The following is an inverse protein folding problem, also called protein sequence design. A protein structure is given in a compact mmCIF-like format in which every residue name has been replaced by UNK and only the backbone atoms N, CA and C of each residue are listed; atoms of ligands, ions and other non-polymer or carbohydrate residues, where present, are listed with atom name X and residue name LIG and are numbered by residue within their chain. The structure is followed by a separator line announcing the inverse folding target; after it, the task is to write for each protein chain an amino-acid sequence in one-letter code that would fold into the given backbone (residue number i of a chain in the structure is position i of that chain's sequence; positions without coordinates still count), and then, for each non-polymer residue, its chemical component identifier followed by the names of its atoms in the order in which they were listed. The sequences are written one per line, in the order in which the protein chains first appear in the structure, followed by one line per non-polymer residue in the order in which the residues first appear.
data_IF_512207339719
#
_entry.id   IF_512207339719
#
_cell.length_a   1.000
_cell.length_b   1.000
_cell.length_c   1.000
_cell.angle_alpha   90.00
_cell.angle_beta   90.00
_cell.angle_gamma   90.00
#
_symmetry.space_group_name_H-M   'P 1'
#
loop_
_entity.id
_entity.type
_entity.pdbx_description
1 polymer ?
#
# COMPACT_ATOMS: atom_id res chain seq x y z
N UNK A 1 -20.74 19.23 -13.56
CA UNK A 1 -19.71 17.70 -13.75
C UNK A 1 -18.60 17.84 -14.42
N UNK A 2 -17.04 17.39 -13.90
CA UNK A 2 -16.28 17.66 -14.52
C UNK A 2 -15.34 16.14 -14.53
N UNK A 3 -16.29 14.99 -15.10
CA UNK A 3 -15.40 13.88 -14.98
C UNK A 3 -13.55 14.05 -15.71
N UNK A 4 -13.68 14.91 -16.55
CA UNK A 4 -12.18 15.05 -17.41
C UNK A 4 -11.26 15.39 -16.16
N UNK A 5 -11.15 16.43 -15.83
CA UNK A 5 -10.57 17.09 -14.93
C UNK A 5 -10.26 16.17 -13.43
N UNK A 6 -11.11 15.44 -13.18
CA UNK A 6 -10.89 14.70 -11.60
C UNK A 6 -10.08 13.43 -12.36
N UNK A 7 -10.32 12.61 -13.41
CA UNK A 7 -9.53 11.98 -13.96
C UNK A 7 -8.23 12.27 -14.27
N UNK A 8 -7.78 13.82 -14.93
CA UNK A 8 -6.64 13.91 -15.15
C UNK A 8 -6.08 14.06 -13.99
N UNK A 9 -6.45 14.70 -12.89
CA UNK A 9 -6.22 15.02 -11.88
C UNK A 9 -5.16 13.28 -10.86
N UNK A 10 -6.14 12.32 -11.24
CA UNK A 10 -5.71 11.05 -10.57
C UNK A 10 -4.43 10.35 -11.36
N UNK A 11 -4.81 10.55 -13.23
CA UNK A 11 -3.11 10.37 -13.64
C UNK A 11 -2.11 11.00 -12.94
N UNK A 12 -2.34 12.27 -12.93
CA UNK A 12 -1.38 12.86 -12.54
C UNK A 12 -0.41 12.72 -11.29
N UNK A 13 -1.44 12.44 -10.20
CA UNK A 13 -1.40 11.70 -8.66
C UNK A 13 -0.42 10.22 -9.15
N UNK A 14 -0.70 9.32 -9.91
CA UNK A 14 -0.56 8.10 -10.53
C UNK A 14 1.04 8.26 -11.00
N UNK A 15 1.29 9.37 -12.42
CA UNK A 15 2.65 9.88 -12.42
C UNK A 15 3.64 10.35 -11.55
N UNK A 16 3.67 11.16 -10.90
CA UNK A 16 4.21 11.52 -9.86
C UNK A 16 4.62 10.70 -8.27
N UNK A 17 4.23 9.47 -8.25
CA UNK A 17 3.64 8.84 -6.80
C UNK A 17 4.84 7.82 -8.10
N UNK A 18 4.64 7.33 -8.94
CA UNK A 18 5.02 6.05 -9.61
C UNK A 18 6.99 6.51 -9.82
N UNK A 19 7.51 7.83 -10.39
CA UNK A 19 8.25 8.37 -10.36
C UNK A 19 9.09 8.31 -9.29
N UNK A 20 8.45 8.81 -8.34
CA UNK A 20 9.22 8.90 -7.07
C UNK A 20 9.64 7.57 -6.11
N UNK A 21 8.48 6.78 -5.89
CA UNK A 21 8.94 5.83 -6.32
C UNK A 21 10.09 4.68 -7.08
N UNK A 22 9.98 5.12 -8.43
CA UNK A 22 11.25 4.37 -9.11
C UNK A 22 12.87 5.03 -8.97
N UNK A 23 12.45 6.83 -8.36
CA UNK A 23 13.93 6.94 -8.31
C UNK A 23 14.31 6.37 -5.99
N UNK A 24 13.54 6.45 -5.80
CA UNK A 24 13.49 6.05 -4.41
C UNK A 24 14.10 4.55 -3.84
N UNK A 25 13.46 3.83 -5.47
CA UNK A 25 14.61 2.23 -5.41
C UNK A 25 15.29 2.55 -6.52
N UNK A 26 15.57 2.86 -6.95
CA UNK A 26 16.58 2.84 -8.11
C UNK A 26 17.41 2.02 -8.19
N UNK A 27 18.18 1.12 -6.92
CA UNK A 27 18.92 0.29 -6.68
C UNK A 27 18.51 -0.88 -6.75
N UNK A 28 16.96 -1.32 -6.66
CA UNK A 28 16.25 -2.62 -6.76
C UNK A 28 16.43 -2.34 -8.53
N UNK A 29 15.93 -4.50 -8.26
CA UNK A 29 15.75 -4.55 -9.93
C UNK A 29 14.36 -4.43 -10.36
N UNK A 30 14.00 -4.10 -11.76
CA UNK A 30 12.39 -3.54 -12.13
C UNK A 30 11.39 -4.40 -11.43
N UNK A 31 11.24 -5.83 -11.42
CA UNK A 31 10.49 -6.76 -10.77
C UNK A 31 10.28 -6.39 -9.48
N UNK A 32 11.28 -5.99 -8.39
CA UNK A 32 10.96 -5.64 -7.20
C UNK A 32 10.16 -4.17 -7.43
N UNK A 33 10.52 -2.73 -8.10
CA UNK A 33 10.16 -2.29 -8.31
C UNK A 33 8.55 -2.18 -9.00
N UNK A 34 8.29 -3.32 -9.79
CA UNK A 34 7.19 -3.60 -9.96
C UNK A 34 6.09 -4.00 -8.82
N UNK A 35 6.57 -4.74 -8.09
CA UNK A 35 5.86 -5.00 -7.20
C UNK A 35 5.28 -4.15 -6.38
N UNK A 36 6.33 -3.29 -5.98
CA UNK A 36 6.15 -1.86 -5.27
C UNK A 36 4.88 -1.19 -6.06
N UNK A 37 4.96 -1.02 -7.14
CA UNK A 37 4.28 -0.02 -7.99
C UNK A 37 2.89 -0.70 -8.54
N UNK A 38 2.68 -1.31 -8.21
CA UNK A 38 1.62 -2.88 -8.22
C UNK A 38 0.92 -2.59 -6.87
N UNK A 39 1.48 -2.49 -4.90
CA UNK A 39 1.06 -2.30 -4.43
C UNK A 39 0.19 -0.96 -4.02
N UNK A 40 1.11 0.24 -4.63
CA UNK A 40 0.46 1.50 -5.23
C UNK A 40 -0.69 1.81 -6.05
N UNK A 41 -0.57 0.95 -6.88
CA UNK A 41 -2.09 0.66 -7.88
C UNK A 41 -3.01 0.41 -7.48
N UNK A 42 -2.52 -0.74 -6.64
CA UNK A 42 -3.74 -1.53 -5.88
C UNK A 42 -4.53 -0.05 -4.56
N UNK A 43 -3.87 0.43 -3.91
CA UNK A 43 -4.20 1.54 -2.87
C UNK A 43 -4.88 2.53 -3.60
N UNK A 44 -4.85 3.31 -4.33
CA UNK A 44 -5.27 4.11 -5.86
C UNK A 44 -6.68 3.53 -5.78
N UNK A 45 -6.85 1.99 -6.57
CA UNK A 45 -8.32 1.74 -6.69
C UNK A 45 -9.05 1.82 -5.26
N UNK A 46 -8.59 1.25 -4.51
CA UNK A 46 -9.02 1.28 -3.00
C UNK A 46 -9.32 2.78 -2.62
N UNK A 47 -8.64 3.25 -2.80
CA UNK A 47 -8.69 4.92 -2.39
C UNK A 47 -10.21 5.19 -3.31
N UNK A 48 -10.03 5.41 -4.67
CA UNK A 48 -11.10 5.51 -5.41
C UNK A 48 -12.36 4.69 -5.38
N UNK A 49 -12.35 3.25 -4.83
CA UNK A 49 -13.20 2.47 -3.85
C UNK A 49 -13.69 2.86 -2.66
N UNK A 50 -13.23 4.01 -2.23
CA UNK A 50 -13.67 4.24 -0.94
C UNK A 50 -14.15 3.23 0.21
N UNK A 51 -12.74 1.94 0.20
CA UNK A 51 -12.39 1.19 0.45
C UNK A 51 -11.05 0.72 1.28
N UNK A 52 -10.35 2.12 0.96
CA UNK A 52 -9.10 2.34 1.58
C UNK A 52 -9.13 2.33 3.13
N UNK A 53 -8.20 2.16 4.15
CA UNK A 53 -8.37 2.40 5.75
C UNK A 53 -7.45 3.42 5.84
N UNK A 54 -6.72 4.12 5.32
CA UNK A 54 -6.08 5.88 5.30
C UNK A 54 -7.43 7.03 4.67
N UNK A 55 -8.19 6.83 5.28
CA UNK A 55 -9.21 7.83 4.84
C UNK A 55 -8.87 8.97 5.48
N UNK A 56 -8.40 9.69 5.63
CA UNK A 56 -7.28 11.42 6.10
C UNK A 56 -8.29 11.91 5.49
N UNK A 57 -7.99 13.39 5.64
CA UNK A 57 -9.07 14.20 5.27
C UNK A 57 -8.65 14.50 3.69
N UNK A 58 -7.96 14.92 2.93
CA UNK A 58 -7.64 14.49 1.60
C UNK A 58 -8.59 13.22 0.83
N UNK A 59 -8.02 12.17 1.55
CA UNK A 59 -9.18 10.62 0.84
C UNK A 59 -10.40 11.03 0.71
N UNK A 60 -11.02 11.87 2.02
CA UNK A 60 -12.36 12.24 1.89
C UNK A 60 -13.10 13.25 1.19
N UNK A 61 -11.65 13.93 0.76
CA UNK A 61 -12.25 15.37 0.05
C UNK A 61 -11.87 14.90 -1.37
N UNK A 62 -11.08 13.88 -1.63
CA UNK A 62 -11.22 13.34 -3.13
C UNK A 62 -12.19 12.25 -3.59
N UNK A 63 -12.91 11.38 -2.34
CA UNK A 63 -13.91 10.68 -2.94
C UNK A 63 -15.45 11.72 -2.70
N UNK A 64 -15.41 12.70 -2.32
CA UNK A 64 -16.03 13.66 -2.39
C UNK A 64 -16.40 14.29 -3.47
N UNK A 65 -14.98 14.22 -4.08
CA UNK A 65 -15.09 15.49 -5.26
C UNK A 65 -15.75 14.38 -6.37
N UNK A 66 -15.12 12.87 -6.38
CA UNK A 66 -15.20 12.09 -7.65
C UNK A 66 -17.18 12.13 -7.39
N UNK A 67 -17.70 11.98 -6.33
CA UNK A 67 -18.94 11.35 -6.04
C UNK A 67 -20.22 13.04 -6.77
N UNK A 68 -19.49 13.87 -6.43
CA UNK A 68 -20.07 15.15 -7.41
C UNK A 68 -20.73 14.91 -8.88
N UNK A 69 -19.72 13.82 -9.47
CA UNK A 69 -20.06 13.49 -10.67
C UNK A 69 -20.62 12.32 -10.92
N UNK A 70 -21.19 11.71 -9.93
CA UNK A 70 -22.22 10.84 -10.04
C UNK A 70 -23.56 10.76 -11.21
N UNK A 71 -24.20 10.08 -11.75
CA UNK A 71 -25.21 10.26 -12.99
C UNK A 71 -26.58 9.47 -12.29
N UNK A 72 -26.14 8.87 -11.22
CA UNK A 72 -27.78 8.62 -10.63
C UNK A 72 -28.56 9.83 -9.93
N UNK A 73 -30.05 9.16 -10.17
CA UNK A 73 -30.86 11.04 -9.76
C UNK A 73 -30.86 10.80 -8.32
N UNK A 74 -30.84 9.61 -7.35
CA UNK A 74 -30.66 9.83 -5.89
C UNK A 74 -29.05 9.63 -5.37
N UNK A 75 -29.08 10.81 -4.73
CA UNK A 75 -27.70 10.74 -4.15
C UNK A 75 -27.56 9.67 -3.07
N UNK A 76 -26.86 9.00 -2.65
CA UNK A 76 -26.42 8.01 -1.42
C UNK A 76 -25.37 7.41 -1.10
N UNK A 77 -25.18 6.63 -0.47
CA UNK A 77 -23.40 6.09 -0.14
C UNK A 77 -23.80 4.74 -1.00
N UNK A 78 -24.80 4.32 -1.46
CA UNK A 78 -24.79 3.27 -2.11
C UNK A 78 -24.53 3.10 -3.63
N UNK A 79 -25.19 4.15 -4.38
CA UNK A 79 -25.25 4.71 -4.97
C UNK A 79 -24.15 5.44 -6.11
N UNK A 80 -23.61 6.28 -4.49
CA UNK A 80 -22.06 6.69 -4.90
C UNK A 80 -20.89 5.39 -5.37
N UNK A 81 -21.14 5.12 -4.02
CA UNK A 81 -20.43 3.37 -4.44
C UNK A 81 -20.53 2.83 -5.90
N UNK A 82 -21.24 2.31 -6.00
CA UNK A 82 -22.25 1.82 -7.77
C UNK A 82 -21.52 2.70 -8.52
N UNK A 83 -21.32 4.28 -8.84
CA UNK A 83 -20.46 5.33 -9.96
C UNK A 83 -19.33 4.84 -9.77
N UNK A 84 -18.98 4.84 -8.20
CA UNK A 84 -17.37 4.97 -8.16
C UNK A 84 -16.59 3.60 -8.69
N UNK A 85 -17.72 2.47 -8.76
CA UNK A 85 -16.81 0.93 -8.82
C UNK A 85 -17.19 0.76 -10.89
N UNK A 86 -18.22 1.42 -10.95
CA UNK A 86 -18.35 1.13 -12.41
C UNK A 86 -17.25 2.57 -13.45
N UNK A 87 -16.97 3.57 -12.67
CA UNK A 87 -16.01 4.60 -12.71
C UNK A 87 -14.77 3.62 -12.76
N UNK A 88 -14.00 3.09 -11.91
CA UNK A 88 -12.73 2.82 -11.94
C UNK A 88 -12.68 2.05 -13.20
N UNK A 89 -13.68 0.98 -13.73
CA UNK A 89 -13.65 -0.30 -14.82
C UNK A 89 -13.92 0.68 -16.24
N UNK A 90 -13.71 1.99 -15.78
CA UNK A 90 -13.44 2.72 -17.13
C UNK A 90 -12.19 3.13 -17.09
N UNK A 91 -11.68 3.88 -16.01
CA UNK A 91 -10.41 4.58 -16.15
C UNK A 91 -9.27 3.83 -15.49
N UNK A 92 -9.36 2.28 -15.11
CA UNK A 92 -8.54 1.64 -14.41
C UNK A 92 -7.12 1.27 -15.63
N UNK A 93 -7.70 1.17 -17.25
CA UNK A 93 -6.30 0.74 -17.93
C UNK A 93 -5.50 1.92 -18.21
N UNK A 94 -6.25 3.62 -18.16
CA UNK A 94 -5.17 4.47 -17.92
C UNK A 94 -4.39 4.48 -17.29
N UNK A 95 -5.13 4.41 -16.01
CA UNK A 95 -4.49 4.61 -14.73
C UNK A 95 -3.08 3.56 -14.66
N UNK A 96 -3.44 2.09 -14.92
CA UNK A 96 -2.09 1.23 -15.20
C UNK A 96 -1.35 1.66 -16.07
N UNK A 97 -1.86 2.31 -17.21
CA UNK A 97 -0.57 2.51 -18.28
C UNK A 97 0.39 3.70 -17.95
N UNK A 98 -0.07 4.87 -16.95
CA UNK A 98 0.71 5.72 -16.65
C UNK A 98 1.43 5.66 -15.58
N UNK A 99 0.78 4.61 -14.23
CA UNK A 99 2.11 4.52 -13.21
C UNK A 99 2.49 3.52 -13.84
N UNK A 100 2.63 2.29 -14.96
CA UNK A 100 3.79 1.54 -15.35
C UNK A 100 4.77 1.95 -16.16
N UNK A 101 4.47 3.36 -16.40
CA UNK A 101 5.14 4.31 -17.86
C UNK A 101 6.49 4.69 -17.34
N UNK A 102 7.15 4.04 -15.85
CA UNK A 102 8.56 4.43 -15.40
C UNK A 102 9.32 2.86 -16.05
N UNK A 103 8.73 2.14 -16.75
CA UNK A 103 9.28 0.67 -17.17
C UNK A 103 9.70 0.76 -18.36
N UNK A 104 11.03 0.95 -19.14
CA UNK A 104 11.27 1.24 -20.50
C UNK A 104 10.75 -0.09 -21.17
N UNK A 105 10.43 -1.00 -20.81
CA UNK A 105 10.03 -2.21 -21.36
C UNK A 105 9.08 -2.75 -20.51
N UNK A 106 8.19 -2.77 -21.03
CA UNK A 106 6.27 -2.67 -20.93
C UNK A 106 6.23 -4.33 -20.44
N UNK A 107 6.91 -5.34 -20.62
CA UNK A 107 6.55 -6.91 -20.39
C UNK A 107 6.84 -6.76 -18.55
N UNK A 108 7.92 -6.33 -18.06
CA UNK A 108 8.29 -6.40 -16.71
C UNK A 108 7.70 -6.21 -15.57
N UNK A 109 6.21 -5.38 -15.90
CA UNK A 109 5.33 -5.07 -15.40
C UNK A 109 3.52 -5.41 -16.03
N UNK A 110 2.85 -5.91 -15.76
CA UNK A 110 1.52 -6.69 -16.19
C UNK A 110 1.01 -6.32 -15.33
N UNK A 111 -0.57 -5.59 -16.28
CA UNK A 111 -1.47 -5.92 -14.58
C UNK A 111 -2.27 -6.78 -14.32
N UNK A 112 -2.51 -7.97 -15.52
CA UNK A 112 -2.71 -9.27 -15.13
C UNK A 112 -2.10 -10.00 -14.09
N UNK A 113 -0.94 -9.47 -13.40
CA UNK A 113 -0.42 -10.11 -12.55
C UNK A 113 -0.86 -9.77 -11.05
N UNK A 114 -1.25 -8.44 -11.20
CA UNK A 114 -2.09 -8.21 -10.03
C UNK A 114 -3.23 -8.74 -9.48
N UNK A 115 -3.13 -9.46 -8.16
CA UNK A 115 -3.81 -10.27 -7.27
C UNK A 115 -4.77 -9.63 -6.79
N UNK A 116 -6.03 -9.76 -6.77
CA UNK A 116 -7.40 -9.61 -5.95
C UNK A 116 -7.39 -9.64 -4.64
N UNK A 117 -6.37 -8.75 -3.91
CA UNK A 117 -6.31 -9.27 -2.25
C UNK A 117 -6.77 -7.83 -1.71
N UNK A 118 -7.69 -8.47 -0.61
CA UNK A 118 -7.93 -6.97 0.02
C UNK A 118 -7.10 -6.23 0.56
N UNK A 119 -6.75 -5.04 1.10
CA UNK A 119 -5.89 -3.80 0.97
C UNK A 119 -5.37 -4.45 2.75
N UNK A 120 -5.80 -4.62 3.84
CA UNK A 120 -5.35 -5.00 4.80
C UNK A 120 -4.81 -6.50 4.90
N UNK A 121 -4.37 -7.41 4.02
CA UNK A 121 -3.72 -8.72 3.92
C UNK A 121 -2.73 -8.26 2.87
N UNK A 122 -2.67 -7.15 2.11
CA UNK A 122 -1.63 -6.15 1.02
C UNK A 122 -0.65 -5.69 1.99
N UNK A 123 -1.07 -5.01 3.24
CA UNK A 123 -0.36 -4.20 4.28
C UNK A 123 -0.18 -5.04 5.14
N UNK A 124 -0.36 -5.97 5.59
CA UNK A 124 0.11 -6.87 6.31
C UNK A 124 1.22 -7.49 5.73
N UNK A 125 1.39 -8.33 4.58
CA UNK A 125 1.91 -8.28 3.89
C UNK A 125 3.30 -7.57 3.83
N UNK A 126 3.11 -6.99 3.70
CA UNK A 126 3.96 -5.51 3.44
C UNK A 126 4.87 -5.33 4.45
N UNK A 127 4.38 -5.19 5.89
CA UNK A 127 4.79 -5.31 6.64
C UNK A 127 5.89 -5.97 7.45
N UNK A 128 5.39 -7.33 7.08
CA UNK A 128 6.18 -8.48 6.84
C UNK A 128 7.43 -8.49 6.17
N UNK A 129 7.37 -7.83 5.06
CA UNK A 129 8.53 -7.75 4.18
C UNK A 129 9.53 -6.71 5.13
N UNK A 130 8.64 -5.33 5.14
CA UNK A 130 9.98 -4.45 5.11
C UNK A 130 10.42 -5.02 6.76
N UNK A 131 9.74 -5.68 7.84
CA UNK A 131 10.08 -5.82 9.21
C UNK A 131 11.44 -6.86 8.80
N UNK A 132 11.48 -7.76 7.97
CA UNK A 132 12.77 -8.81 7.57
C UNK A 132 13.92 -8.15 6.87
N UNK A 133 14.11 -7.21 6.37
CA UNK A 133 14.78 -6.54 5.65
C UNK A 133 15.43 -5.28 6.12
N UNK A 134 13.66 -4.92 7.37
CA UNK A 134 14.76 -3.55 8.35
C UNK A 134 15.71 -4.77 9.52
N UNK A 135 15.13 -5.43 10.21
CA UNK A 135 15.43 -6.60 11.04
C UNK A 135 17.02 -7.05 10.56
N UNK A 136 17.46 -7.32 9.26
CA UNK A 136 18.79 -7.50 8.87
C UNK A 136 19.66 -5.96 8.85
N UNK A 137 18.95 -4.96 8.51
CA UNK A 137 20.30 -4.16 8.40
C UNK A 137 20.71 -3.93 10.19
N UNK A 138 19.29 -4.32 10.93
CA UNK A 138 19.63 -3.61 12.27
C UNK A 138 20.62 -4.35 13.13
N UNK A 139 20.54 -5.69 13.04
CA UNK A 139 21.53 -6.66 13.00
C UNK A 139 23.00 -6.53 12.39
N UNK A 140 23.08 -5.76 11.44
CA UNK A 140 24.50 -5.54 10.91
C UNK A 140 25.14 -4.18 11.22
N UNK A 141 24.42 -3.47 11.75
CA UNK A 141 24.12 -1.91 12.12
C UNK A 141 25.04 -2.60 13.78
N UNK A 142 24.48 -3.27 14.24
CA UNK A 142 24.52 -4.00 16.01
C UNK A 142 26.42 -4.65 15.79
N UNK A 143 26.53 -5.94 15.01
CA UNK A 143 27.35 -6.38 14.21
C UNK A 143 29.02 -5.23 13.80
N UNK A 144 28.51 -4.18 13.11
CA UNK A 144 29.77 -3.12 13.04
C UNK A 144 29.96 -2.67 14.42
N UNK A 145 28.97 -1.86 14.76
CA UNK A 145 29.41 -0.57 15.98
C UNK A 145 29.67 -1.76 17.14
N UNK A 146 28.95 -2.54 17.51
CA UNK A 146 29.26 -3.28 18.73
C UNK A 146 30.60 -3.95 18.48
N UNK A 147 30.79 -4.71 17.33
CA UNK A 147 31.92 -5.71 17.18
C UNK A 147 32.35 -6.87 18.38
N UNK A 148 31.20 -7.62 17.99
CA UNK A 148 30.61 -8.45 19.24
C UNK A 148 30.89 -8.51 20.70
N UNK A 149 31.03 -6.81 21.07
CA UNK A 149 31.29 -6.18 22.50
C UNK A 149 29.28 -6.63 22.62
N UNK A 150 29.57 -6.69 24.40
CA UNK A 150 28.18 -6.49 25.26
C UNK A 150 27.76 -5.35 25.39
N UNK A 151 26.13 -4.80 25.39
CA UNK A 151 25.03 -3.59 25.30
C UNK A 151 25.64 -3.23 26.44
N UNK A 152 26.82 -3.43 27.42
CA UNK A 152 27.03 -2.75 28.78
C UNK A 152 27.93 -1.60 28.03
N UNK A 153 28.90 -2.04 26.99
CA UNK A 153 29.97 -1.08 26.14
C UNK A 153 29.25 0.23 26.10
N UNK A 154 29.89 1.26 26.57
CA UNK A 154 29.17 2.59 26.20
C UNK A 154 29.24 2.94 24.64
N UNK A 155 30.09 2.57 23.55
CA UNK A 155 29.88 2.67 22.55
C UNK A 155 28.86 2.17 21.55
N UNK A 156 28.52 0.46 22.75
CA UNK A 156 27.34 -0.45 22.10
C UNK A 156 26.04 0.06 22.54
N UNK A 157 25.83 0.32 23.84
CA UNK A 157 24.58 0.58 24.17
C UNK A 157 23.97 1.60 23.44
N UNK A 158 23.99 2.68 23.08
CA UNK A 158 23.01 3.42 22.24
C UNK A 158 22.67 2.41 21.25
N UNK A 159 23.18 1.78 20.46
CA UNK A 159 22.63 1.05 19.45
C UNK A 159 21.93 -0.10 19.73
N UNK A 160 21.65 -0.99 20.65
CA UNK A 160 21.59 -1.69 21.51
C UNK A 160 19.88 -1.42 22.15
N UNK A 161 19.92 0.15 22.71
CA UNK A 161 18.53 0.41 23.03
C UNK A 161 18.00 0.84 21.51
N UNK A 162 18.30 1.52 20.69
CA UNK A 162 17.81 1.81 19.60
C UNK A 162 16.57 0.30 19.05
N UNK A 163 17.93 -0.45 19.21
CA UNK A 163 17.21 -2.17 18.96
C UNK A 163 16.15 -2.32 19.45
N UNK A 164 15.93 -2.33 20.89
CA UNK A 164 15.11 -2.55 21.63
C UNK A 164 14.20 -2.20 21.44
N UNK A 165 14.65 -0.20 21.24
CA UNK A 165 12.67 0.20 20.66
C UNK A 165 11.91 -0.48 19.92
N UNK A 166 13.27 0.00 18.70
CA UNK A 166 12.44 -0.67 17.49
C UNK A 166 11.83 -2.23 17.68
N UNK A 167 12.34 -3.05 17.83
CA UNK A 167 11.65 -4.38 18.39
C UNK A 167 10.76 -4.49 19.17
N UNK A 168 9.96 -3.56 20.10
CA UNK A 168 9.42 -3.41 20.92
C UNK A 168 8.16 -2.64 20.19
N UNK A 169 8.11 -1.85 19.28
CA UNK A 169 7.36 -0.78 18.45
C UNK A 169 6.80 -2.07 17.30
N UNK A 170 8.08 -2.41 16.92
CA UNK A 170 7.31 -3.46 15.58
C UNK A 170 6.84 -5.09 16.47
N UNK A 171 6.90 -4.91 17.45
CA UNK A 171 6.01 -6.39 18.06
C UNK A 171 4.73 -5.93 18.28
N UNK A 172 4.39 -4.53 19.17
CA UNK A 172 3.35 -3.48 18.87
C UNK A 172 2.58 -3.43 17.65
N UNK A 173 3.12 -3.21 16.36
CA UNK A 173 2.51 -3.38 15.12
C UNK A 173 1.81 -4.82 14.98
N UNK A 174 2.48 -5.56 14.97
CA UNK A 174 2.45 -6.93 14.73
C UNK A 174 1.27 -7.79 15.85
N UNK A 175 1.02 -7.29 17.05
CA UNK A 175 0.01 -7.55 17.56
C UNK A 175 -1.35 -7.36 17.31
N UNK A 176 -1.33 -5.70 17.19
CA UNK A 176 -2.39 -5.20 16.36
C UNK A 176 -3.18 -5.91 15.34
N UNK A 177 -2.51 -5.65 14.38
CA UNK A 177 -2.38 -6.71 12.90
C UNK A 177 -3.10 -8.06 13.59
N UNK A 178 -2.06 -8.75 14.10
CA UNK A 178 -2.78 -10.34 13.76
C UNK A 178 -3.98 -10.30 14.83
N UNK A 179 -4.27 -9.71 15.40
CA UNK A 179 -5.73 -9.39 16.52
C UNK A 179 -6.49 -8.99 15.42
N UNK A 180 -6.48 -7.98 15.19
CA UNK A 180 -7.44 -7.46 13.42
C UNK A 180 -7.51 -8.80 12.69
N UNK A 181 -6.36 -9.25 11.93
CA UNK A 181 -6.54 -10.74 11.41
C UNK A 181 -7.83 -11.61 12.15
N UNK A 182 -7.67 -12.34 12.98
CA UNK A 182 -8.09 -13.03 13.96
C UNK A 182 -9.86 -12.50 14.20
N UNK A 183 -9.62 -11.02 14.19
CA UNK A 183 -11.22 -10.26 14.44
C UNK A 183 -11.95 -10.60 13.21
N UNK A 184 -11.08 -10.72 11.92
CA UNK A 184 -12.04 -10.71 10.46
C UNK A 184 -12.16 -12.41 10.76
N UNK A 185 -11.25 -12.92 10.76
CA UNK A 185 -11.57 -14.67 10.59
C UNK A 185 -12.87 -14.96 11.39
N UNK A 186 -13.15 -14.51 12.69
CA UNK A 186 -13.91 -14.92 13.46
C UNK A 186 -15.04 -13.82 13.22
N UNK A 187 -15.23 -13.17 12.34
CA UNK A 187 -16.68 -12.14 12.08
C UNK A 187 -16.64 -12.84 10.36
N UNK A 188 -16.33 -13.87 9.75
CA UNK A 188 -16.61 -14.53 8.45
C UNK A 188 -16.06 -13.01 7.50
N UNK A 189 -15.27 -12.29 7.57
CA UNK A 189 -15.10 -10.86 7.41
C UNK A 189 -14.39 -11.54 5.64
N UNK A 190 -14.20 -10.82 4.55
CA UNK A 190 -13.73 -11.35 2.99
C UNK A 190 -13.87 -12.26 2.56
N UNK A 191 -14.75 -13.17 3.11
CA UNK A 191 -15.27 -14.54 2.35
C UNK A 191 -14.99 -14.67 0.58
N UNK A 192 -14.72 -13.81 -0.15
CA UNK A 192 -14.61 -13.56 -1.40
C UNK A 192 -13.03 -14.08 -1.36
N UNK A 193 -12.06 -14.33 -0.48
CA UNK A 193 -10.72 -14.28 -0.56
C UNK A 193 -10.43 -15.84 0.34
N UNK A 194 -10.28 -16.38 -0.82
CA UNK A 194 -10.26 -18.32 -0.32
C UNK A 194 -9.34 -18.68 0.68
N UNK A 195 -8.15 -18.29 0.83
CA UNK A 195 -7.37 -18.26 1.84
C UNK A 195 -7.52 -18.30 2.67
N UNK A 196 -8.53 -16.95 2.89
CA UNK A 196 -9.04 -16.29 4.58
C UNK A 196 -10.37 -18.00 5.04
N UNK A 197 -10.86 -19.02 4.57
CA UNK A 197 -11.77 -19.42 4.70
C UNK A 197 -11.32 -20.93 5.22
N UNK A 198 -10.16 -21.43 5.28
CA UNK A 198 -9.25 -22.61 4.84
C UNK A 198 -8.71 -22.55 6.72
#
# INVERSE_FOLDING_TARGET
KNLLMIKEHILAIAIYESRILKRKYKNKDDKEVCKIINKTFADIRDIIGGTDYWNDLSNRKLVGKINTNSNYVHRNKENDKLFRDAWWKVIKKDVWNVISWVFKDKTVCKEDDIENIPQFFRWFSEWGDDYCQDKTKMIETLKVECKEKPCEDDNCKSKCNSYKEWISKKKEEYNKQAKQYQEYQKGNNYQMYPEFNS
#
